data_IF_854627546104
#
_entry.id   IF_854627546104
#
_cell.length_a   1.000
_cell.length_b   1.000
_cell.length_c   1.000
_cell.angle_alpha   90.00
_cell.angle_beta   90.00
_cell.angle_gamma   90.00
#
_symmetry.space_group_name_H-M   'P 1'
#
loop_
_entity.id
_entity.type
_entity.pdbx_description
1 polymer ?
#
# COMPACT_ATOMS: atom_id res chain seq x y z
N UNK A 1 -20.31 -3.64 -8.95
CA UNK A 1 -19.36 -3.21 -8.11
C UNK A 1 -17.78 -2.83 -8.86
N UNK A 2 -18.40 -1.44 -8.69
CA UNK A 2 -17.41 -0.35 -9.45
C UNK A 2 -15.52 -0.29 -8.90
N UNK A 3 -14.58 -0.79 -10.27
CA UNK A 3 -13.25 -0.75 -9.93
C UNK A 3 -12.74 0.71 -10.34
N UNK A 4 -12.33 1.27 -9.51
CA UNK A 4 -11.45 2.46 -10.00
C UNK A 4 -9.93 2.12 -10.57
N UNK A 5 -10.09 2.29 -11.60
CA UNK A 5 -8.59 2.27 -12.57
C UNK A 5 -8.78 3.85 -13.33
N UNK A 6 -7.77 4.94 -12.56
CA UNK A 6 -7.81 6.04 -13.29
C UNK A 6 -7.28 6.10 -15.02
N UNK A 7 -6.68 4.91 -15.04
CA UNK A 7 -5.88 4.64 -16.83
C UNK A 7 -7.24 4.58 -17.56
N UNK A 8 -8.15 3.78 -17.11
CA UNK A 8 -9.57 3.17 -17.33
C UNK A 8 -10.74 4.33 -17.42
N UNK A 9 -10.38 5.53 -17.23
CA UNK A 9 -11.08 7.02 -16.91
C UNK A 9 -10.48 7.98 -18.49
N UNK A 10 -9.56 7.74 -18.60
CA UNK A 10 -9.47 8.68 -19.43
C UNK A 10 -9.25 8.10 -21.48
N UNK A 11 -10.03 7.13 -21.78
CA UNK A 11 -10.00 6.64 -22.44
C UNK A 11 -11.20 6.26 -23.57
N UNK A 12 -12.50 6.69 -23.37
CA UNK A 12 -13.37 6.40 -23.99
C UNK A 12 -15.59 6.81 -23.61
N UNK A 13 -15.51 7.65 -23.69
CA UNK A 13 -17.19 7.79 -24.27
C UNK A 13 -17.66 8.59 -25.52
N UNK A 14 -18.43 8.01 -26.61
CA UNK A 14 -19.20 7.02 -26.57
C UNK A 14 -19.32 6.54 -27.79
N UNK A 15 -20.20 4.81 -27.80
CA UNK A 15 -20.73 4.89 -28.94
C UNK A 15 -21.50 3.05 -28.50
N UNK A 16 -22.30 3.13 -28.00
CA UNK A 16 -23.47 2.18 -28.39
C UNK A 16 -23.51 1.02 -27.30
N UNK A 17 -24.15 0.83 -26.65
CA UNK A 17 -24.99 -0.88 -26.09
C UNK A 17 -24.16 -1.50 -25.36
N UNK A 18 -23.63 -1.99 -23.50
CA UNK A 18 -23.30 -2.81 -22.79
C UNK A 18 -21.66 -2.05 -22.74
N UNK A 19 -21.28 -2.81 -21.19
CA UNK A 19 -20.42 -2.32 -20.57
C UNK A 19 -19.80 -1.51 -20.49
N UNK A 20 -19.21 -1.07 -19.29
CA UNK A 20 -18.71 0.02 -18.34
C UNK A 20 -18.34 1.39 -19.04
N UNK A 21 -18.71 2.73 -18.82
CA UNK A 21 -18.71 3.53 -19.53
C UNK A 21 -17.15 5.05 -19.32
N UNK A 22 -16.43 4.64 -19.92
CA UNK A 22 -15.07 5.47 -19.44
C UNK A 22 -15.19 7.47 -20.04
N UNK A 23 -14.10 8.34 -19.46
CA UNK A 23 -14.40 9.57 -19.60
C UNK A 23 -13.16 10.19 -19.91
N UNK A 24 -12.91 10.30 -21.70
CA UNK A 24 -11.98 11.29 -21.89
C UNK A 24 -12.73 13.16 -22.12
N UNK A 25 -11.93 14.02 -21.63
CA UNK A 25 -12.40 15.03 -22.31
C UNK A 25 -11.41 15.83 -22.63
N UNK A 26 -11.72 16.41 -24.07
CA UNK A 26 -11.52 17.54 -24.69
C UNK A 26 -11.87 18.89 -24.14
N UNK A 27 -11.11 19.67 -22.61
CA UNK A 27 -11.85 20.88 -22.15
C UNK A 27 -11.32 21.36 -20.96
N UNK A 28 -10.81 22.27 -20.97
CA UNK A 28 -9.41 22.97 -19.38
C UNK A 28 -9.75 22.35 -18.15
N UNK A 29 -8.86 21.81 -18.26
CA UNK A 29 -8.37 20.84 -17.32
C UNK A 29 -8.76 21.11 -15.80
N UNK A 30 -9.59 22.48 -15.23
CA UNK A 30 -9.61 22.72 -14.31
C UNK A 30 -11.28 22.57 -13.69
N UNK A 31 -12.18 22.18 -14.58
CA UNK A 31 -13.35 22.09 -14.45
C UNK A 31 -13.93 20.24 -14.22
N UNK A 32 -12.71 19.88 -14.81
CA UNK A 32 -12.67 18.74 -14.79
C UNK A 32 -12.61 17.82 -13.93
N UNK A 33 -11.43 18.49 -12.61
CA UNK A 33 -11.11 17.96 -11.71
C UNK A 33 -12.34 17.83 -10.31
N UNK A 34 -13.13 19.27 -10.83
CA UNK A 34 -13.84 19.49 -9.59
C UNK A 34 -14.86 18.60 -10.17
N UNK A 35 -15.26 18.16 -11.37
CA UNK A 35 -16.04 16.86 -11.42
C UNK A 35 -15.81 15.69 -10.96
N UNK A 36 -14.62 15.32 -11.07
CA UNK A 36 -13.75 14.00 -10.84
C UNK A 36 -14.09 13.82 -9.56
N UNK A 37 -13.88 14.57 -8.50
CA UNK A 37 -13.36 15.18 -7.74
C UNK A 37 -14.85 15.09 -6.86
N UNK A 38 -16.18 15.67 -7.32
CA UNK A 38 -17.17 15.67 -6.45
C UNK A 38 -18.26 13.97 -7.03
N UNK A 39 -17.85 13.77 -8.05
CA UNK A 39 -18.05 12.02 -8.12
C UNK A 39 -17.41 11.54 -7.43
N UNK A 40 -16.48 11.40 -7.31
CA UNK A 40 -15.99 10.61 -6.41
C UNK A 40 -16.32 10.50 -4.99
N UNK A 41 -16.37 11.61 -4.48
CA UNK A 41 -17.43 12.10 -3.04
C UNK A 41 -18.59 11.22 -2.86
N UNK A 42 -19.33 11.38 -4.01
CA UNK A 42 -20.87 10.90 -4.49
C UNK A 42 -20.66 9.71 -4.41
N UNK A 43 -19.61 9.18 -4.59
CA UNK A 43 -19.73 7.38 -4.56
C UNK A 43 -18.77 6.73 -3.99
N UNK A 44 -18.04 7.28 -3.01
CA UNK A 44 -17.13 7.19 -2.33
C UNK A 44 -17.40 5.84 -1.28
N UNK A 45 -18.24 5.40 -0.82
CA UNK A 45 -18.66 4.27 -0.01
C UNK A 45 -19.33 2.96 -0.96
N UNK A 46 -19.05 3.19 -2.01
CA UNK A 46 -19.42 1.72 -3.24
C UNK A 46 -18.21 1.60 -3.62
N UNK A 47 -17.00 2.40 -3.22
CA UNK A 47 -15.71 2.03 -4.17
C UNK A 47 -14.88 0.97 -3.16
N UNK A 48 -14.72 0.29 -3.75
CA UNK A 48 -14.16 -1.36 -3.31
C UNK A 48 -12.65 -1.48 -3.79
N UNK A 49 -12.22 -0.59 -5.07
CA UNK A 49 -10.66 -0.76 -5.26
C UNK A 49 -10.55 0.70 -5.82
N UNK A 50 -9.34 1.12 -5.52
CA UNK A 50 -9.40 2.68 -5.48
C UNK A 50 -7.81 2.65 -6.27
N UNK A 51 -7.08 2.89 -7.28
CA UNK A 51 -5.77 3.26 -7.93
C UNK A 51 -5.17 3.79 -8.62
N UNK A 52 -4.77 5.02 -8.01
CA UNK A 52 -4.11 6.17 -8.38
C UNK A 52 -2.97 6.39 -8.83
N UNK A 53 -2.49 6.71 -10.16
CA UNK A 53 -1.15 6.81 -10.67
C UNK A 53 -1.14 8.28 -11.45
N UNK A 54 -0.06 8.56 -10.39
CA UNK A 54 0.15 10.27 -10.75
C UNK A 54 1.56 10.84 -10.81
N UNK A 55 1.87 11.63 -11.89
CA UNK A 55 2.40 12.75 -11.37
C UNK A 55 2.23 14.10 -11.10
N UNK A 56 1.74 13.95 -9.70
CA UNK A 56 1.10 15.49 -9.04
C UNK A 56 -0.27 14.93 -8.09
N UNK A 57 -0.82 15.98 -7.84
CA UNK A 57 -1.67 16.62 -6.99
C UNK A 57 -3.22 16.28 -8.62
N UNK A 58 -3.78 15.21 -7.72
CA UNK A 58 -4.97 14.93 -9.35
C UNK A 58 -6.44 14.81 -8.33
N UNK A 59 -6.57 14.72 -7.19
CA UNK A 59 -8.07 14.30 -6.81
C UNK A 59 -8.06 14.98 -4.99
N UNK A 60 -8.64 15.52 -4.68
CA UNK A 60 -8.74 16.07 -3.25
C UNK A 60 -8.58 14.73 -2.18
N UNK A 61 -7.32 14.20 -1.46
CA UNK A 61 -7.16 13.92 -0.60
C UNK A 61 -8.13 13.77 0.63
N UNK A 62 -9.06 14.38 0.82
CA UNK A 62 -10.54 13.86 1.75
C UNK A 62 -11.44 13.34 1.31
N UNK A 63 -11.26 12.52 0.24
CA UNK A 63 -11.85 11.13 -0.44
C UNK A 63 -11.44 10.26 0.03
N UNK A 64 -10.01 10.29 0.57
CA UNK A 64 -9.79 8.57 1.54
C UNK A 64 -10.23 8.33 2.44
N UNK A 65 -10.97 9.06 3.70
CA UNK A 65 -11.14 8.84 4.88
C UNK A 65 -13.03 7.84 4.67
N UNK A 66 -13.20 8.58 3.07
CA UNK A 66 -14.62 8.34 2.85
C UNK A 66 -14.53 6.85 2.45
N UNK A 67 -13.49 6.41 1.71
CA UNK A 67 -13.54 4.70 1.11
C UNK A 67 -13.50 3.89 1.94
N UNK A 68 -14.47 3.76 2.74
CA UNK A 68 -14.86 2.88 3.85
C UNK A 68 -15.19 1.51 3.98
N UNK A 69 -15.25 1.17 2.04
CA UNK A 69 -15.35 -0.33 1.85
C UNK A 69 -14.48 -0.89 1.00
N UNK A 70 -13.20 0.53 1.07
CA UNK A 70 -12.02 -0.47 0.35
C UNK A 70 -11.35 -1.44 0.84
N UNK A 71 -11.13 -2.34 -0.53
CA UNK A 71 -10.66 -3.66 -0.24
C UNK A 71 -8.88 -3.40 -0.90
N UNK A 72 -8.94 -2.96 -2.07
CA UNK A 72 -7.53 -2.18 -2.64
C UNK A 72 -7.29 -1.21 -2.63
N UNK A 73 -5.88 -0.54 -2.13
CA UNK A 73 -5.24 0.69 -2.28
C UNK A 73 -4.07 0.40 -2.93
N UNK A 74 -4.36 0.83 -4.22
CA UNK A 74 -2.94 1.29 -4.94
C UNK A 74 -2.41 2.94 -5.28
N UNK A 75 -1.48 3.57 -4.52
CA UNK A 75 -0.96 5.03 -4.55
C UNK A 75 0.52 5.08 -4.93
N UNK A 76 0.46 5.06 -6.36
CA UNK A 76 1.78 5.34 -7.03
C UNK A 76 2.07 7.01 -7.31
N UNK A 77 2.16 7.18 -6.46
CA UNK A 77 2.85 9.36 -6.57
C UNK A 77 3.87 9.74 -6.36
N UNK A 78 4.33 10.46 -7.27
CA UNK A 78 6.37 10.42 -6.89
C UNK A 78 6.61 11.30 -6.00
N UNK A 79 5.58 12.03 -5.67
CA UNK A 79 6.03 13.10 -4.10
C UNK A 79 4.52 13.12 -3.28
N UNK A 80 4.14 11.89 -2.57
CA UNK A 80 3.03 12.00 -1.48
C UNK A 80 3.20 13.37 -0.63
N UNK A 81 2.31 13.83 -0.81
CA UNK A 81 2.50 15.01 0.33
C UNK A 81 2.22 15.05 1.56
N UNK A 82 2.34 15.76 2.67
CA UNK A 82 1.86 14.93 3.98
C UNK A 82 0.24 15.19 4.16
N UNK A 83 -0.74 16.36 3.09
CA UNK A 83 -1.94 16.47 3.67
C UNK A 83 -2.53 15.07 3.19
N UNK A 84 -1.86 14.32 2.30
CA UNK A 84 -2.05 12.82 1.38
C UNK A 84 -2.16 11.87 2.98
N UNK A 85 -1.19 12.02 3.33
CA UNK A 85 -0.57 11.15 4.71
C UNK A 85 -1.58 11.47 5.98
N UNK A 86 -1.46 12.51 6.55
CA UNK A 86 -2.83 13.09 6.95
C UNK A 86 -4.17 12.30 7.39
N UNK A 87 -4.78 12.61 5.85
CA UNK A 87 -6.32 11.87 5.31
C UNK A 87 -5.79 10.20 5.20
N UNK A 88 -4.53 9.62 5.07
CA UNK A 88 -4.64 8.61 5.35
C UNK A 88 -4.78 7.84 6.68
N UNK A 89 -3.64 8.51 7.27
CA UNK A 89 -3.48 8.38 8.88
C UNK A 89 -5.65 8.31 9.40
N UNK A 90 -6.40 9.33 9.12
CA UNK A 90 -7.67 9.24 9.42
C UNK A 90 -8.60 8.24 9.01
N UNK A 91 -8.44 7.74 8.22
CA UNK A 91 -8.79 6.67 7.32
C UNK A 91 -8.57 5.26 8.07
N UNK A 92 -10.09 4.31 7.92
CA UNK A 92 -9.97 3.36 9.01
C UNK A 92 -9.58 1.94 7.95
N UNK A 93 -9.94 1.85 6.63
CA UNK A 93 -10.01 0.79 5.91
C UNK A 93 -9.86 -0.76 6.37
N UNK A 94 -11.27 -1.07 7.36
CA UNK A 94 -11.18 -1.99 8.01
C UNK A 94 -11.48 -3.00 6.98
N UNK A 95 -11.91 -3.33 5.82
CA UNK A 95 -11.78 -4.24 4.62
C UNK A 95 -10.74 -4.55 3.40
N UNK A 96 -9.53 -3.63 3.92
CA UNK A 96 -8.34 -3.82 3.05
C UNK A 96 -7.91 -4.72 3.30
N UNK A 97 -7.06 -5.29 1.91
CA UNK A 97 -7.04 -7.05 1.30
C UNK A 97 -5.61 -6.81 0.89
N UNK A 98 -5.75 -5.47 0.08
CA UNK A 98 -4.18 -4.78 -0.76
C UNK A 98 -3.96 -3.49 -0.50
N UNK A 99 -2.71 -3.25 -0.17
CA UNK A 99 -2.12 -2.25 0.58
C UNK A 99 -0.55 -1.71 -0.68
N UNK A 100 -0.75 -1.02 -1.87
CA UNK A 100 0.17 -0.81 -2.48
C UNK A 100 0.69 0.60 -2.53
N UNK A 101 1.40 1.22 -1.93
CA UNK A 101 1.66 2.82 -1.70
C UNK A 101 3.59 3.06 -2.05
N UNK A 102 3.23 3.77 -2.87
CA UNK A 102 5.42 4.58 -2.98
C UNK A 102 5.30 6.12 -2.13
N UNK A 103 6.34 6.11 -1.44
CA UNK A 103 7.00 6.72 -0.97
C UNK A 103 6.00 7.41 0.16
N UNK A 104 5.32 6.54 0.93
CA UNK A 104 4.65 6.75 2.33
C UNK A 104 5.56 6.51 3.60
N UNK A 105 5.45 7.04 4.24
CA UNK A 105 6.36 7.19 5.44
C UNK A 105 6.06 5.62 6.40
N UNK A 106 6.69 5.82 6.83
CA UNK A 106 6.77 3.95 7.76
C UNK A 106 5.43 4.34 8.77
N UNK A 107 5.79 5.86 9.09
CA UNK A 107 4.76 6.15 10.38
C UNK A 107 3.34 5.86 10.29
N UNK A 108 2.76 6.28 8.86
CA UNK A 108 1.75 6.22 8.06
C UNK A 108 0.95 4.80 7.49
N UNK A 109 2.16 4.33 7.20
CA UNK A 109 2.36 2.44 6.97
C UNK A 109 1.36 2.22 8.34
N UNK A 110 2.69 2.35 9.05
CA UNK A 110 1.71 1.42 10.54
C UNK A 110 0.75 1.82 10.88
N UNK A 111 0.59 3.26 10.59
CA UNK A 111 -1.25 3.21 11.17
C UNK A 111 -2.33 2.82 10.45
N UNK A 112 -1.90 2.80 8.95
CA UNK A 112 -2.93 2.44 8.54
C UNK A 112 -3.46 0.71 8.79
N UNK A 113 -2.19 0.19 9.00
CA UNK A 113 -2.26 -1.24 9.42
C UNK A 113 -2.86 -1.60 10.86
N UNK A 114 -2.59 -0.88 11.42
CA UNK A 114 -2.96 -0.97 13.16
C UNK A 114 -4.39 -0.54 13.14
N UNK A 115 -5.24 -0.17 12.00
CA UNK A 115 -6.99 -0.33 11.87
C UNK A 115 -7.61 -0.86 10.92
N UNK A 116 -6.53 -2.05 10.48
CA UNK A 116 -7.28 -2.75 9.34
C UNK A 116 -7.84 -3.98 9.79
N UNK A 117 -8.79 -4.98 10.00
CA UNK A 117 -9.22 -6.14 10.73
C UNK A 117 -8.67 -7.24 10.36
N UNK A 118 -7.23 -7.30 10.12
CA UNK A 118 -6.37 -8.45 9.70
C UNK A 118 -6.65 -9.28 7.96
N UNK A 119 -7.45 -8.56 7.27
CA UNK A 119 -7.77 -9.09 5.90
C UNK A 119 -6.81 -8.55 4.96
N UNK A 120 -5.66 -8.13 5.67
CA UNK A 120 -4.26 -8.02 4.34
C UNK A 120 -3.89 -8.69 4.12
N UNK A 121 -3.80 -9.13 2.67
CA UNK A 121 -2.90 -10.42 2.02
C UNK A 121 -1.95 -9.58 1.48
N UNK A 122 -1.39 -8.57 0.81
CA UNK A 122 -0.51 -8.06 -0.04
C UNK A 122 -0.40 -6.36 0.75
N UNK A 123 1.10 -6.20 0.80
CA UNK A 123 1.60 -5.34 1.53
C UNK A 123 2.76 -5.25 0.53
N UNK A 124 2.79 -4.09 -0.36
CA UNK A 124 3.90 -3.83 -1.37
C UNK A 124 4.78 -2.62 -1.23
N UNK A 125 5.47 -1.89 -0.76
CA UNK A 125 6.22 -0.50 -0.85
C UNK A 125 7.27 -0.81 -1.70
N UNK A 126 7.59 -0.54 -2.88
CA UNK A 126 8.48 0.13 -3.65
C UNK A 126 9.66 0.87 -2.90
N UNK A 127 9.55 2.03 -2.34
CA UNK A 127 10.34 3.09 -1.33
C UNK A 127 9.82 3.69 -0.54
N UNK A 128 10.13 3.13 0.80
CA UNK A 128 10.49 3.73 2.17
C UNK A 128 10.86 5.15 2.24
N UNK A 129 10.43 6.39 2.37
CA UNK A 129 10.98 7.55 3.25
C UNK A 129 11.86 6.84 4.23
N UNK A 130 13.57 6.72 4.38
CA UNK A 130 14.28 6.73 5.04
C UNK A 130 13.79 6.86 6.38
N UNK A 131 13.56 6.21 7.37
CA UNK A 131 12.99 6.17 9.03
C UNK A 131 13.51 5.33 10.20
N UNK A 132 13.32 5.56 11.21
CA UNK A 132 14.22 5.08 12.51
C UNK A 132 12.93 4.60 13.08
N UNK A 133 11.40 4.14 12.51
CA UNK A 133 10.59 3.64 12.83
C UNK A 133 10.10 2.53 12.37
N UNK A 134 11.40 1.71 11.52
CA UNK A 134 11.14 0.19 10.80
C UNK A 134 10.56 -0.74 11.91
N UNK A 135 10.73 -0.63 13.39
CA UNK A 135 10.06 -1.87 14.09
C UNK A 135 8.83 -1.38 14.41
N UNK A 136 8.59 -0.04 14.36
CA UNK A 136 6.94 -0.15 14.75
C UNK A 136 6.09 -1.00 13.67
N UNK A 137 6.69 -0.68 12.22
CA UNK A 137 5.64 -1.05 10.82
C UNK A 137 5.81 -2.64 10.91
N UNK A 138 6.96 -3.31 11.35
CA UNK A 138 7.10 -4.25 11.68
C UNK A 138 6.27 -5.59 12.54
N UNK A 139 5.80 -4.66 13.51
CA UNK A 139 5.27 -4.82 15.07
C UNK A 139 3.87 -4.77 14.08
N UNK A 140 3.25 -3.64 13.87
CA UNK A 140 1.81 -3.16 13.30
C UNK A 140 1.73 -4.65 12.07
N UNK A 141 2.39 -4.89 11.68
CA UNK A 141 2.35 -5.82 10.31
C UNK A 141 1.67 -7.83 10.93
N UNK A 142 2.92 -7.83 11.73
CA UNK A 142 3.09 -9.10 12.17
C UNK A 142 1.60 -9.46 13.59
N UNK A 143 1.40 -8.32 14.24
CA UNK A 143 -0.30 -8.01 15.14
C UNK A 143 -1.33 -8.06 14.60
N UNK A 144 -1.28 -7.36 13.32
CA UNK A 144 -2.80 -7.63 12.46
C UNK A 144 -2.97 -8.36 11.13
N UNK A 145 -1.64 -8.60 10.27
CA UNK A 145 -1.65 -9.21 9.36
C UNK A 145 -1.33 -10.77 9.20
N UNK A 146 -1.70 -11.61 10.28
CA UNK A 146 -1.19 -12.92 10.21
C UNK A 146 -1.88 -14.05 8.86
N UNK A 147 -2.38 -13.15 8.24
CA UNK A 147 -2.94 -13.88 7.09
C UNK A 147 -2.00 -13.68 5.76
N UNK A 148 -1.23 -12.77 5.82
CA UNK A 148 -0.05 -11.79 4.87
C UNK A 148 0.51 -13.11 4.20
N UNK A 149 -0.11 -13.41 2.33
CA UNK A 149 0.88 -14.01 1.45
C UNK A 149 1.77 -13.45 0.94
N UNK A 150 1.68 -11.95 0.24
CA UNK A 150 2.85 -11.02 -0.29
C UNK A 150 3.11 -9.90 0.75
N UNK A 151 4.70 -9.59 1.13
CA UNK A 151 5.26 -8.82 1.34
C UNK A 151 6.26 -7.73 0.75
N UNK A 152 6.69 -6.81 0.98
CA UNK A 152 7.99 -6.01 0.67
C UNK A 152 7.84 -5.53 1.85
N UNK A 153 9.39 -5.51 1.96
CA UNK A 153 9.79 -4.95 3.19
C UNK A 153 11.43 -4.32 3.18
N UNK A 154 11.58 -3.32 3.88
CA UNK A 154 13.01 -2.82 3.78
C UNK A 154 13.72 -2.95 5.43
N UNK A 155 14.47 -3.31 5.67
CA UNK A 155 14.90 -3.88 7.07
C UNK A 155 16.34 -3.17 7.12
N UNK A 156 16.95 -2.59 8.60
CA UNK A 156 18.09 -2.52 9.15
C UNK A 156 18.87 -3.72 10.04
N UNK A 157 19.72 -3.52 10.82
CA UNK A 157 20.27 -4.57 11.08
C UNK A 157 19.36 -4.75 12.42
N UNK A 158 19.20 -3.69 13.37
CA UNK A 158 18.25 -3.50 14.79
C UNK A 158 16.82 -4.23 14.16
N UNK A 159 16.54 -4.38 13.19
CA UNK A 159 14.87 -4.90 12.83
C UNK A 159 14.78 -6.19 12.39
N UNK A 160 15.99 -6.87 12.82
CA UNK A 160 16.22 -8.24 12.74
C UNK A 160 15.31 -9.25 13.67
N UNK A 161 15.59 -8.80 15.28
CA UNK A 161 14.70 -9.07 15.92
C UNK A 161 12.97 -9.09 15.84
N UNK A 162 12.71 -7.87 15.33
CA UNK A 162 11.18 -8.49 15.10
C UNK A 162 10.69 -8.60 14.18
N UNK A 163 11.81 -8.37 12.77
CA UNK A 163 11.58 -9.50 11.14
C UNK A 163 11.13 -11.35 12.22
N UNK A 164 12.05 -11.33 12.71
CA UNK A 164 12.08 -12.85 13.27
C UNK A 164 10.28 -13.26 13.53
N UNK A 165 9.73 -12.50 14.71
CA UNK A 165 8.69 -12.40 15.26
C UNK A 165 7.59 -12.57 14.14
N UNK A 166 7.85 -11.42 13.01
CA UNK A 166 6.96 -11.47 11.78
C UNK A 166 6.86 -12.52 11.16
N UNK A 167 7.94 -13.51 10.53
CA UNK A 167 8.11 -14.97 9.75
C UNK A 167 7.58 -15.98 10.86
N UNK A 168 7.40 -15.77 11.93
CA UNK A 168 6.97 -16.62 12.88
C UNK A 168 5.31 -16.65 13.03
N UNK A 169 5.11 -15.75 12.97
CA UNK A 169 3.62 -15.19 13.29
C UNK A 169 2.55 -14.95 11.74
N UNK A 170 3.02 -14.79 10.70
CA UNK A 170 3.05 -14.48 8.94
C UNK A 170 2.85 -16.32 8.65
N UNK A 171 2.42 -17.22 8.70
CA UNK A 171 2.66 -18.87 8.63
C UNK A 171 1.96 -18.93 6.80
N UNK A 172 1.32 -17.69 6.55
CA UNK A 172 0.48 -17.86 5.08
C UNK A 172 1.48 -17.16 4.26
N UNK A 173 2.64 -16.19 4.76
CA UNK A 173 3.64 -15.60 3.28
C UNK A 173 4.79 -16.69 2.66
N UNK A 174 4.15 -16.31 1.15
CA UNK A 174 4.36 -17.28 0.12
C UNK A 174 5.60 -16.17 -0.53
N UNK A 175 5.37 -14.96 -0.80
CA UNK A 175 6.50 -14.26 -1.40
C UNK A 175 6.72 -12.50 -0.64
N UNK A 176 7.83 -12.82 -0.22
CA UNK A 176 8.83 -12.28 0.08
C UNK A 176 9.68 -11.31 -0.52
N UNK A 177 9.89 -9.78 -0.57
CA UNK A 177 10.71 -8.69 -0.79
C UNK A 177 11.51 -8.43 0.08
N UNK A 178 12.80 -8.39 0.10
CA UNK A 178 13.52 -7.34 1.31
C UNK A 178 14.82 -6.45 0.94
N UNK A 179 14.50 -5.21 0.82
CA UNK A 179 15.41 -3.96 0.98
C UNK A 179 16.21 -4.05 2.29
N UNK A 180 17.53 -4.74 2.35
CA UNK A 180 18.51 -4.47 2.99
C UNK A 180 18.94 -2.97 2.79
N UNK A 181 18.95 -2.26 4.33
CA UNK A 181 19.03 -1.06 4.44
C UNK A 181 20.39 -1.15 5.07
N UNK A 182 21.79 -1.34 4.83
CA UNK A 182 22.31 -1.01 5.43
C UNK A 182 23.81 0.16 5.21
N UNK A 183 25.12 0.13 6.06
CA UNK A 183 26.08 1.25 5.62
C UNK A 183 27.36 -0.31 4.83
N UNK A 184 27.62 0.06 3.91
CA UNK A 184 28.71 -0.32 2.85
C UNK A 184 29.28 -1.74 3.58
N UNK A 185 29.84 -0.76 4.92
CA UNK A 185 30.62 -1.76 6.18
C UNK A 185 30.08 -2.83 5.96
N UNK A 186 28.96 -3.35 6.81
CA UNK A 186 28.44 -4.18 7.20
C UNK A 186 27.30 -4.80 6.43
N UNK A 187 27.39 -4.54 4.97
CA UNK A 187 26.27 -5.29 4.24
C UNK A 187 26.42 -7.09 3.96
N UNK A 188 27.81 -7.08 3.78
CA UNK A 188 27.82 -8.52 3.73
C UNK A 188 27.82 -9.52 5.56
N UNK A 189 27.72 -9.09 6.72
CA UNK A 189 27.56 -9.36 8.45
C UNK A 189 26.05 -9.12 8.12
N UNK A 190 24.85 -8.01 7.84
CA UNK A 190 23.67 -7.89 7.37
C UNK A 190 23.03 -9.24 7.08
N UNK A 191 23.49 -9.49 5.61
CA UNK A 191 23.12 -10.43 4.90
C UNK A 191 23.13 -11.93 5.06
N UNK A 192 24.51 -12.00 6.04
CA UNK A 192 24.97 -13.42 6.74
C UNK A 192 23.50 -13.35 8.00
N UNK A 193 23.16 -12.55 8.43
CA UNK A 193 22.22 -12.92 9.40
C UNK A 193 21.27 -12.98 9.38
N UNK A 194 20.91 -11.90 8.18
CA UNK A 194 19.31 -12.73 7.47
C UNK A 194 18.98 -13.84 7.29
N UNK A 195 20.32 -14.46 6.07
CA UNK A 195 19.79 -15.45 5.78
C UNK A 195 19.39 -16.51 7.03
N UNK A 196 20.32 -16.52 8.03
CA UNK A 196 20.20 -17.64 9.09
C UNK A 196 18.59 -17.20 9.49
N UNK A 197 18.41 -16.00 9.56
CA UNK A 197 16.89 -15.82 10.24
C UNK A 197 16.05 -16.69 9.24
N UNK A 198 16.17 -16.43 7.89
CA UNK A 198 15.22 -17.05 7.03
C UNK A 198 15.53 -18.58 7.11
N UNK A 199 16.26 -19.19 7.01
CA UNK A 199 16.51 -20.93 7.59
C UNK A 199 16.22 -21.17 8.55
N UNK A 200 15.81 -20.21 9.77
CA UNK A 200 15.57 -20.84 10.84
C UNK A 200 13.80 -20.49 11.34
N UNK A 201 13.60 -19.12 10.61
CA UNK A 201 11.98 -18.82 10.81
C UNK A 201 10.90 -19.02 9.52
N UNK A 202 11.91 -18.76 8.40
CA UNK A 202 10.68 -18.85 7.21
C UNK A 202 9.21 -19.46 7.35
N UNK A 203 8.02 -18.86 6.90
CA UNK A 203 6.78 -20.43 7.35
C UNK A 203 7.21 -20.92 5.70
N UNK A 204 6.68 -22.65 6.33
CA UNK A 204 7.05 -23.54 4.91
C UNK A 204 6.48 -23.25 3.44
N UNK A 205 5.57 -21.88 3.85
CA UNK A 205 5.24 -21.55 1.92
C UNK A 205 5.43 -20.69 1.29
N UNK A 206 6.82 -20.04 2.37
CA UNK A 206 7.08 -18.95 1.75
C UNK A 206 7.98 -19.94 0.45
N UNK A 207 7.83 -19.47 -0.69
CA UNK A 207 8.31 -20.44 -2.12
C UNK A 207 9.50 -19.18 -2.87
N UNK A 208 9.18 -18.00 -2.81
CA UNK A 208 9.28 -17.03 -3.48
C UNK A 208 10.13 -15.67 -2.83
N UNK A 209 11.53 -15.15 -2.47
CA UNK A 209 12.27 -14.48 -1.96
C UNK A 209 13.00 -13.66 -2.83
N UNK A 210 13.06 -12.24 -2.82
CA UNK A 210 13.29 -10.96 -3.87
C UNK A 210 14.22 -9.93 -3.42
#
# INVERSE_FOLDING_TARGET
MINYNLYDIIQNQPLTDDYDRYIVNEGNGIDSLDVISRRLNHHARSIIKFKAVFEGILISPKVLPELVNLRELELSVINLSQRYEEQLKLSTFSNLQVLNIRNISVKTMANIIEKTNGHVRKIWVDDYKLCNDSERLIRAIYKNCSYIEELSIALYNHNFMEFEKLLQRCGHLKTLYIKVLSTKENESEDRMILSEILKEYAPACLNNIT
#
